data_IF_849983171091
#
_entry.id   IF_849983171091
#
_cell.length_a   1.000
_cell.length_b   1.000
_cell.length_c   1.000
_cell.angle_alpha   90.00
_cell.angle_beta   90.00
_cell.angle_gamma   90.00
#
_symmetry.space_group_name_H-M   'P 1'
#
loop_
_entity.id
_entity.type
_entity.pdbx_description
1 polymer ?
#
# COMPACT_ATOMS: atom_id res chain seq x y z
N UNK A 1 -17.59 7.28 17.47
CA UNK A 1 -17.11 8.35 16.80
C UNK A 1 -15.45 8.30 16.31
N UNK A 2 -14.86 8.30 15.14
CA UNK A 2 -13.49 7.96 15.11
C UNK A 2 -13.23 9.72 15.05
N UNK A 3 -12.41 10.39 16.09
CA UNK A 3 -12.22 11.34 15.58
C UNK A 3 -10.97 11.68 14.28
N UNK A 4 -11.89 12.51 13.82
CA UNK A 4 -11.05 13.25 12.47
C UNK A 4 -10.29 14.12 13.26
N UNK A 5 -9.39 13.88 13.23
CA UNK A 5 -7.78 14.19 13.33
C UNK A 5 -7.21 15.34 12.51
N UNK A 6 -6.67 16.51 12.47
CA UNK A 6 -6.33 16.94 11.87
C UNK A 6 -4.74 16.88 11.77
N UNK A 7 -4.48 15.73 11.80
CA UNK A 7 -3.00 14.70 12.10
C UNK A 7 -2.45 14.18 10.83
N UNK A 8 -2.07 14.43 10.21
CA UNK A 8 -1.39 13.65 8.45
C UNK A 8 -1.26 12.47 8.28
N UNK A 9 -0.89 11.35 10.04
CA UNK A 9 -0.91 10.34 10.07
C UNK A 9 -2.04 9.71 10.76
N UNK A 10 -3.21 10.35 11.55
CA UNK A 10 -3.93 10.02 12.62
C UNK A 10 -2.76 9.57 13.82
N UNK A 11 -3.12 9.11 14.92
CA UNK A 11 -3.38 8.78 16.04
C UNK A 11 -2.42 7.33 16.49
N UNK A 12 -2.85 5.63 15.27
CA UNK A 12 -2.43 4.65 14.85
C UNK A 12 -2.49 4.90 13.58
N UNK A 13 -1.16 4.88 12.89
CA UNK A 13 -1.15 4.88 11.55
C UNK A 13 -0.79 3.11 11.19
N UNK A 14 -1.02 2.95 10.20
CA UNK A 14 -0.63 1.78 9.06
C UNK A 14 -0.11 2.49 7.45
N UNK A 15 0.71 1.64 7.19
CA UNK A 15 1.28 1.94 5.76
C UNK A 15 0.63 0.44 4.98
N UNK A 16 0.21 1.46 3.96
CA UNK A 16 -0.76 0.36 2.50
C UNK A 16 0.04 0.93 1.46
N UNK A 17 0.79 -0.35 0.66
CA UNK A 17 1.51 -0.17 -0.46
C UNK A 17 0.67 -0.90 -1.44
N UNK A 18 0.37 0.01 -2.18
CA UNK A 18 -0.90 -0.46 -3.39
C UNK A 18 -0.39 -0.95 -4.45
N UNK A 19 -0.45 -2.06 -4.88
CA UNK A 19 -0.01 -3.03 -6.12
C UNK A 19 1.73 -2.57 -7.27
N UNK A 20 2.73 -2.19 -5.89
CA UNK A 20 3.85 -1.60 -6.63
C UNK A 20 4.53 -2.85 -7.64
N UNK A 21 3.61 -3.02 -8.10
CA UNK A 21 4.15 -4.55 -9.06
C UNK A 21 4.97 -3.96 -10.34
N UNK A 22 5.77 -4.83 -11.06
CA UNK A 22 6.45 -4.64 -12.27
C UNK A 22 4.90 -4.74 -13.21
N UNK A 23 5.53 -3.84 -14.44
CA UNK A 23 4.32 -3.40 -15.41
C UNK A 23 5.05 -4.32 -17.21
N UNK A 24 4.14 -5.12 -17.67
CA UNK A 24 4.76 -5.49 -19.24
C UNK A 24 4.98 -4.27 -19.69
N UNK A 25 5.85 -4.45 -20.93
CA UNK A 25 6.30 -3.13 -21.67
C UNK A 25 4.92 -2.78 -22.22
N UNK A 26 3.81 -3.49 -22.77
CA UNK A 26 2.38 -2.79 -23.13
C UNK A 26 2.40 -1.81 -21.87
N UNK A 27 2.20 -2.45 -20.82
CA UNK A 27 1.46 -1.42 -19.32
C UNK A 27 2.26 -0.23 -19.56
N UNK A 28 3.96 -0.57 -19.42
CA UNK A 28 4.57 0.81 -19.21
C UNK A 28 4.38 1.47 -20.54
N UNK A 29 4.56 1.31 -21.97
CA UNK A 29 3.53 2.17 -23.07
C UNK A 29 2.35 2.62 -22.55
N UNK A 30 1.62 2.28 -21.52
CA UNK A 30 -0.05 2.86 -21.59
C UNK A 30 0.21 3.81 -20.71
N UNK A 31 0.98 3.63 -20.12
CA UNK A 31 1.24 4.14 -18.56
C UNK A 31 2.43 5.42 -18.65
N UNK A 32 3.14 5.55 -19.61
CA UNK A 32 4.29 6.06 -20.03
C UNK A 32 3.78 7.84 -21.03
N UNK A 33 2.71 7.05 -21.53
CA UNK A 33 2.27 8.30 -22.44
C UNK A 33 1.07 9.08 -20.99
N UNK A 34 1.51 8.48 -19.74
CA UNK A 34 0.11 9.22 -18.98
C UNK A 34 0.96 9.63 -17.42
N UNK A 35 2.42 8.84 -17.29
CA UNK A 35 3.01 8.38 -15.94
C UNK A 35 3.79 10.47 -16.01
N UNK A 36 3.23 10.91 -16.59
CA UNK A 36 3.55 12.51 -16.80
C UNK A 36 2.60 13.54 -15.32
N UNK A 37 2.44 12.50 -14.78
CA UNK A 37 1.34 12.99 -13.10
C UNK A 37 2.42 14.07 -12.53
N UNK A 38 3.52 13.15 -12.35
CA UNK A 38 4.56 13.17 -11.20
C UNK A 38 5.89 13.55 -12.15
N UNK A 39 6.93 14.83 -11.89
CA UNK A 39 8.14 14.95 -12.29
C UNK A 39 8.94 13.41 -12.12
N UNK A 40 9.64 12.96 -13.27
CA UNK A 40 10.29 11.78 -13.31
C UNK A 40 9.65 10.57 -13.41
N UNK A 41 8.13 10.24 -13.62
CA UNK A 41 7.72 9.40 -14.12
C UNK A 41 7.35 7.93 -13.15
N UNK A 42 7.10 7.11 -13.05
CA UNK A 42 7.07 5.83 -12.37
C UNK A 42 8.02 5.42 -11.38
N UNK A 43 9.25 5.28 -12.15
CA UNK A 43 10.80 5.31 -11.41
C UNK A 43 10.51 6.41 -9.65
N UNK A 44 10.33 7.83 -10.33
CA UNK A 44 10.32 8.46 -9.27
C UNK A 44 9.31 8.37 -8.28
N UNK A 45 8.06 8.07 -8.33
CA UNK A 45 7.13 7.32 -7.87
C UNK A 45 7.70 6.27 -6.50
N UNK A 46 8.26 5.39 -7.41
CA UNK A 46 8.88 4.03 -6.92
C UNK A 46 9.37 4.60 -5.63
N UNK A 47 10.76 5.59 -5.76
CA UNK A 47 11.49 5.88 -4.99
C UNK A 47 10.80 6.84 -3.86
N UNK A 48 10.04 7.56 -4.37
CA UNK A 48 8.76 7.86 -2.95
C UNK A 48 8.13 6.93 -2.29
N UNK A 49 7.79 5.77 -2.53
CA UNK A 49 7.30 4.55 -2.20
C UNK A 49 8.25 4.36 -0.79
N UNK A 50 9.57 3.96 -1.44
CA UNK A 50 10.80 3.69 -0.86
C UNK A 50 11.13 4.34 0.21
N UNK A 51 10.77 5.86 -0.03
CA UNK A 51 11.30 6.91 1.68
C UNK A 51 9.93 7.05 2.23
N UNK A 52 8.72 6.43 1.80
CA UNK A 52 7.75 6.39 2.81
C UNK A 52 8.04 5.23 3.91
N UNK A 53 8.46 4.33 2.77
CA UNK A 53 8.39 3.06 3.71
C UNK A 53 9.30 3.07 4.50
N UNK A 54 10.80 3.18 4.15
CA UNK A 54 11.90 3.39 5.16
C UNK A 54 11.40 4.35 6.52
N UNK A 55 10.48 5.65 6.56
CA UNK A 55 10.12 6.20 7.34
C UNK A 55 8.72 5.63 8.18
N UNK A 56 8.60 5.01 7.43
CA UNK A 56 7.46 4.17 7.97
C UNK A 56 7.53 2.55 8.96
N UNK A 57 9.15 2.21 8.69
CA UNK A 57 9.90 1.31 9.22
C UNK A 57 10.52 1.93 10.19
N UNK A 58 11.22 3.15 10.16
CA UNK A 58 11.34 4.06 11.50
C UNK A 58 10.50 4.11 12.56
N UNK A 59 9.61 4.69 12.20
CA UNK A 59 8.05 5.02 12.60
C UNK A 59 7.53 3.66 13.76
N UNK A 60 8.03 2.50 13.83
CA UNK A 60 7.87 1.10 14.32
C UNK A 60 5.99 1.03 14.12
N UNK A 61 5.44 1.48 12.17
CA UNK A 61 4.42 1.27 11.90
C UNK A 61 4.15 -0.11 11.50
N UNK A 62 3.03 -1.05 11.57
CA UNK A 62 3.03 -2.21 10.46
C UNK A 62 2.84 -1.45 8.87
N UNK A 63 3.12 -2.36 8.16
CA UNK A 63 3.45 -2.07 6.56
C UNK A 63 2.90 -3.31 5.92
N UNK A 64 1.73 -3.02 5.13
CA UNK A 64 0.86 -3.99 4.71
C UNK A 64 1.16 -3.50 2.86
N UNK A 65 1.91 -4.68 2.13
CA UNK A 65 2.96 -4.44 0.60
C UNK A 65 0.74 -5.19 0.32
N UNK A 66 0.79 -4.83 -1.15
CA UNK A 66 -0.26 -5.42 -2.21
C UNK A 66 0.09 -5.87 -3.13
N UNK A 67 0.17 -6.66 -3.59
CA UNK A 67 -0.16 -7.19 -5.25
C UNK A 67 -1.81 -7.55 -5.69
N UNK A 68 -1.99 -7.01 -6.82
CA UNK A 68 -2.86 -7.92 -7.39
C UNK A 68 -2.94 -8.80 -8.96
N UNK A 69 -3.57 -9.91 -8.07
CA UNK A 69 -2.30 -11.07 -8.94
C UNK A 69 -4.01 -11.89 -9.70
N UNK A 70 -3.89 -12.48 -10.89
CA UNK A 70 -4.89 -13.21 -11.27
C UNK A 70 -4.45 -14.34 -12.08
N UNK A 71 -5.32 -15.09 -12.37
CA UNK A 71 -5.32 -16.27 -13.02
C UNK A 71 -5.04 -16.04 -14.16
N UNK A 72 -3.86 -17.23 -14.64
CA UNK A 72 -3.61 -17.56 -16.00
C UNK A 72 -4.74 -17.57 -17.43
N UNK A 73 -5.66 -17.67 -16.78
CA UNK A 73 -7.06 -18.41 -17.60
C UNK A 73 -8.39 -17.57 -17.47
N UNK A 74 -7.69 -15.75 -16.91
CA UNK A 74 -9.13 -14.99 -16.86
C UNK A 74 -10.02 -15.31 -15.95
N UNK A 75 -9.77 -16.42 -15.14
CA UNK A 75 -11.34 -17.04 -14.39
C UNK A 75 -12.11 -16.12 -13.65
N UNK A 76 -10.79 -15.55 -12.71
CA UNK A 76 -11.16 -14.48 -11.81
C UNK A 76 -10.94 -13.24 -12.06
N UNK A 77 -10.93 -12.58 -13.18
CA UNK A 77 -10.72 -11.32 -13.58
C UNK A 77 -12.32 -10.29 -13.31
N UNK A 78 -13.23 -11.31 -14.03
CA UNK A 78 -14.55 -10.53 -13.81
C UNK A 78 -15.01 -9.84 -14.37
N UNK A 79 -15.19 -8.70 -14.10
CA UNK A 79 -16.09 -7.91 -14.98
C UNK A 79 -14.63 -6.53 -15.52
N UNK A 80 -13.59 -6.72 -14.44
CA UNK A 80 -12.02 -5.79 -15.00
C UNK A 80 -11.81 -5.83 -16.48
N UNK A 81 -12.49 -7.63 -17.06
CA UNK A 81 -11.89 -8.10 -18.35
C UNK A 81 -12.99 -6.87 -19.42
N UNK A 82 -13.50 -5.76 -18.78
CA UNK A 82 -14.04 -5.16 -19.53
C UNK A 82 -13.63 -3.45 -19.41
N UNK A 83 -12.57 -3.67 -18.63
CA UNK A 83 -12.46 -2.53 -18.16
C UNK A 83 -11.17 -1.65 -19.52
N UNK A 84 -10.37 -0.66 -19.23
CA UNK A 84 -9.47 0.30 -19.84
C UNK A 84 -8.24 -0.16 -20.03
N UNK A 85 -8.10 -1.15 -18.96
CA UNK A 85 -6.68 -1.22 -18.13
C UNK A 85 -6.24 -2.49 -19.17
N UNK A 86 -4.77 -2.67 -19.43
CA UNK A 86 -4.36 -3.87 -20.59
C UNK A 86 -4.41 -5.10 -19.49
N UNK A 87 -4.07 -6.36 -19.76
CA UNK A 87 -3.99 -6.96 -18.84
C UNK A 87 -2.79 -7.17 -17.74
N UNK A 88 -2.79 -6.96 -16.45
CA UNK A 88 -1.94 -6.95 -15.58
C UNK A 88 -2.21 -8.19 -14.69
N UNK A 89 -1.14 -8.15 -13.62
CA UNK A 89 -1.15 -8.88 -11.95
C UNK A 89 -1.20 -10.37 -12.74
N UNK A 90 -1.22 -11.08 -13.75
CA UNK A 90 -1.19 -12.62 -13.73
C UNK A 90 0.01 -13.72 -13.26
N UNK A 91 -0.62 -14.69 -12.74
CA UNK A 91 -0.33 -15.18 -11.98
C UNK A 91 1.38 -15.72 -13.11
N UNK A 92 2.60 -16.40 -12.92
CA UNK A 92 3.65 -16.56 -13.79
C UNK A 92 4.07 -15.59 -14.35
N UNK A 93 4.42 -14.27 -14.38
CA UNK A 93 4.29 -13.17 -15.49
C UNK A 93 5.14 -12.11 -14.57
N UNK A 94 6.42 -11.65 -15.12
CA UNK A 94 6.67 -10.00 -14.02
C UNK A 94 5.81 -9.25 -13.98
N UNK A 95 4.45 -9.13 -13.78
CA UNK A 95 3.55 -8.26 -13.45
C UNK A 95 3.27 -8.74 -12.13
N UNK A 96 3.34 -10.30 -11.68
CA UNK A 96 3.00 -10.88 -10.71
C UNK A 96 4.15 -10.25 -9.28
N UNK A 97 4.78 -10.30 -10.02
CA UNK A 97 6.50 -9.63 -9.17
C UNK A 97 6.40 -8.17 -8.49
N UNK A 98 6.32 -7.63 -7.29
CA UNK A 98 7.32 -6.21 -7.26
C UNK A 98 8.21 -5.83 -7.94
N UNK A 99 8.22 -4.79 -8.13
CA UNK A 99 9.15 -3.60 -8.97
C UNK A 99 10.33 -3.92 -8.20
N UNK A 100 11.46 -4.09 -8.56
CA UNK A 100 12.83 -4.48 -8.20
C UNK A 100 13.57 -2.84 -7.93
N UNK A 101 12.92 -1.89 -8.02
CA UNK A 101 13.14 -0.41 -7.43
C UNK A 101 12.99 -0.48 -6.07
N UNK A 102 11.99 -1.37 -5.52
CA UNK A 102 11.48 -1.65 -4.61
C UNK A 102 12.20 -1.88 -3.17
N UNK A 103 12.52 -1.36 -1.99
CA UNK A 103 13.09 -2.16 -0.59
C UNK A 103 12.36 -3.17 -0.09
N UNK A 104 11.73 -3.82 -0.72
CA UNK A 104 11.28 -5.22 0.12
C UNK A 104 11.85 -6.77 -0.59
N UNK A 105 12.06 -7.41 0.44
CA UNK A 105 12.70 -9.06 0.03
C UNK A 105 11.52 -9.75 0.76
N UNK A 106 11.03 -10.18 -0.54
CA UNK A 106 9.88 -11.28 0.01
C UNK A 106 9.84 -12.72 1.09
N UNK A 107 11.46 -12.94 1.04
CA UNK A 107 12.15 -14.17 1.84
C UNK A 107 12.13 -13.40 2.93
N UNK A 108 12.60 -12.46 3.53
CA UNK A 108 13.13 -11.82 4.44
C UNK A 108 12.50 -10.07 4.75
N UNK A 109 10.89 -10.62 5.05
CA UNK A 109 10.03 -9.52 5.79
C UNK A 109 10.33 -9.21 7.08
N UNK A 110 10.40 -8.00 7.14
CA UNK A 110 10.35 -7.25 8.07
C UNK A 110 9.44 -7.32 9.29
N UNK A 111 10.07 -7.54 10.82
CA UNK A 111 8.65 -7.81 11.64
C UNK A 111 7.16 -6.36 11.22
N UNK A 112 6.12 -7.25 11.57
CA UNK A 112 5.11 -6.24 11.24
C UNK A 112 4.72 -5.96 9.46
N UNK A 113 5.26 -6.56 9.08
CA UNK A 113 4.93 -6.22 7.32
C UNK A 113 4.24 -7.52 7.03
N UNK A 114 3.62 -7.14 6.22
CA UNK A 114 2.56 -8.15 5.41
C UNK A 114 2.69 -8.41 3.63
N UNK A 115 2.32 -9.31 3.10
CA UNK A 115 1.74 -8.91 1.67
C UNK A 115 0.19 -9.79 1.77
N UNK A 116 -0.18 -8.73 1.18
CA UNK A 116 -1.52 -9.04 0.63
C UNK A 116 -2.17 -9.00 -1.06
N UNK A 117 -2.20 -10.56 -1.24
CA UNK A 117 -2.83 -10.62 -2.53
C UNK A 117 -4.34 -10.80 -2.87
N UNK A 118 -4.54 -9.71 -3.76
CA UNK A 118 -6.10 -9.47 -3.81
C UNK A 118 -6.53 -9.48 -5.72
N UNK A 119 -7.52 -9.63 -5.56
CA UNK A 119 -8.37 -10.21 -7.09
C UNK A 119 -8.98 -8.97 -7.31
N UNK A 120 -9.53 -8.07 -6.47
CA UNK A 120 -10.12 -6.72 -7.05
C UNK A 120 -9.36 -5.11 -6.31
N UNK A 121 -9.68 -4.33 -6.84
CA UNK A 121 -8.56 -2.73 -6.98
C UNK A 121 -8.91 -2.57 -5.25
N UNK A 122 -10.44 -2.91 -4.57
CA UNK A 122 -9.54 -2.81 -3.35
C UNK A 122 -9.44 -3.60 -2.01
N UNK A 123 -9.07 -3.08 -1.63
CA UNK A 123 -7.69 -3.65 -0.44
C UNK A 123 -9.10 -4.47 0.78
N UNK A 124 -9.99 -3.85 1.17
CA UNK A 124 -11.04 -4.41 1.61
C UNK A 124 -12.01 -5.42 1.23
N UNK A 125 -12.23 -5.49 -0.05
CA UNK A 125 -12.77 -6.38 -0.66
C UNK A 125 -12.33 -8.21 -0.56
N UNK A 126 -12.35 -8.95 0.37
CA UNK A 126 -12.64 -10.34 0.81
C UNK A 126 -10.94 -10.73 0.83
N UNK A 127 -10.12 -9.56 1.85
CA UNK A 127 -8.89 -10.26 2.47
C UNK A 127 -9.01 -10.21 4.10
N UNK A 128 -7.33 -10.35 4.27
CA UNK A 128 -7.29 -10.26 5.60
C UNK A 128 -6.89 -8.43 6.29
N UNK A 129 -6.97 -7.70 5.50
CA UNK A 129 -6.66 -6.68 5.60
C UNK A 129 -7.10 -5.60 7.37
N UNK A 130 -8.48 -6.34 7.44
CA UNK A 130 -9.16 -5.66 8.67
C UNK A 130 -9.03 -6.46 9.91
N UNK A 131 -8.50 -7.41 9.25
CA UNK A 131 -7.72 -8.52 10.87
C UNK A 131 -6.28 -8.00 10.78
N UNK A 132 -5.69 -7.33 10.12
CA UNK A 132 -4.18 -7.07 10.39
C UNK A 132 -4.53 -5.54 11.01
N UNK A 133 -5.78 -4.64 10.43
CA UNK A 133 -5.41 -3.14 10.52
C UNK A 133 -6.20 -3.12 12.28
N UNK A 134 -7.04 -4.18 12.74
CA UNK A 134 -7.97 -4.36 14.34
C UNK A 134 -6.30 -5.02 15.08
N UNK A 135 -5.79 -5.46 14.88
CA UNK A 135 -4.22 -6.40 15.35
C UNK A 135 -3.67 -4.68 16.01
N UNK A 136 -3.06 -5.00 14.75
CA UNK A 136 -2.46 -3.25 15.83
C UNK A 136 -3.05 -2.25 16.12
N UNK A 137 -4.71 -2.08 16.30
CA UNK A 137 -5.56 -1.43 16.92
C UNK A 137 -5.33 0.28 16.02
N UNK A 138 -5.39 0.07 14.33
CA UNK A 138 -5.20 0.83 13.30
C UNK A 138 -6.81 1.76 13.88
N UNK A 139 -6.57 3.05 13.32
CA UNK A 139 -7.41 4.14 13.35
C UNK A 139 -7.31 5.10 11.61
N UNK A 140 -5.96 4.84 11.23
CA UNK A 140 -5.45 5.73 10.44
C UNK A 140 -5.15 4.93 8.93
N UNK A 141 -5.08 4.70 7.36
CA UNK A 141 -4.11 4.22 6.80
C UNK A 141 -3.44 5.14 5.80
N UNK A 142 -2.24 5.15 6.11
CA UNK A 142 -1.32 5.78 4.86
C UNK A 142 -1.74 5.03 3.45
N UNK A 143 -1.70 5.48 2.56
CA UNK A 143 -2.30 5.04 0.94
C UNK A 143 -0.78 5.41 -0.05
N UNK A 144 -0.09 4.95 -0.56
CA UNK A 144 0.61 4.90 -1.40
C UNK A 144 0.65 3.61 -2.26
N UNK A 145 1.30 4.03 -3.77
CA UNK A 145 1.22 3.37 -4.64
C UNK A 145 0.24 3.40 -6.06
N UNK A 146 -0.17 2.31 -6.76
CA UNK A 146 -0.82 2.66 -8.09
C UNK A 146 -2.46 2.10 -8.03
N UNK A 147 -2.84 2.55 -9.09
CA UNK A 147 -2.90 3.99 -9.31
C UNK A 147 -3.91 4.71 -8.68
N UNK A 148 -3.61 6.17 -8.42
CA UNK A 148 -4.37 6.87 -7.83
C UNK A 148 -6.07 7.29 -7.77
N UNK A 149 -6.62 6.07 -9.33
CA UNK A 149 -7.42 6.60 -9.53
C UNK A 149 -8.30 5.25 -9.25
N UNK A 150 -8.00 4.89 -9.20
CA UNK A 150 -8.29 3.00 -9.20
C UNK A 150 -8.08 2.13 -7.90
N UNK A 151 -6.75 1.15 -8.11
CA UNK A 151 -6.56 0.74 -6.47
C UNK A 151 -6.57 1.58 -5.15
N UNK A 152 -5.56 2.42 -5.11
CA UNK A 152 -5.93 3.39 -3.90
C UNK A 152 -6.73 4.02 -3.81
N UNK A 153 -7.78 4.58 -5.33
CA UNK A 153 -8.99 5.30 -4.86
C UNK A 153 -10.07 4.86 -4.03
N UNK A 154 -10.21 3.32 -4.63
CA UNK A 154 -11.54 2.22 -4.12
C UNK A 154 -10.91 1.43 -2.78
N UNK A 155 -9.39 1.68 -2.50
CA UNK A 155 -8.93 1.08 -1.24
C UNK A 155 -9.25 2.17 -0.06
N UNK A 156 -9.05 3.56 -0.42
CA UNK A 156 -9.17 5.15 0.26
C UNK A 156 -11.15 4.84 0.68
N UNK A 157 -11.44 4.33 -0.25
CA UNK A 157 -13.26 4.72 -0.21
C UNK A 157 -13.36 3.48 0.47
N UNK A 158 -12.94 1.72 0.46
CA UNK A 158 -12.86 0.95 1.40
C UNK A 158 -12.53 0.82 2.82
N UNK A 159 -11.76 2.33 3.19
CA UNK A 159 -10.84 2.49 4.59
C UNK A 159 -12.11 3.11 5.19
N UNK A 160 -12.61 4.18 4.50
CA UNK A 160 -13.57 5.08 4.99
C UNK A 160 -15.17 4.20 5.38
N UNK A 161 -15.48 3.26 4.33
CA UNK A 161 -16.30 2.32 4.84
C UNK A 161 -16.28 1.65 5.92
N UNK A 162 -15.10 1.53 6.29
CA UNK A 162 -14.74 0.36 7.24
C UNK A 162 -14.51 1.06 8.84
N UNK A 163 -14.74 3.01 8.31
CA UNK A 163 -14.78 3.79 9.56
C UNK A 163 -13.29 4.12 9.85
N UNK A 164 -12.52 3.45 9.11
CA UNK A 164 -10.99 4.05 9.34
C UNK A 164 -10.38 5.44 8.44
N UNK A 165 -9.89 6.34 9.15
CA UNK A 165 -9.12 7.29 8.50
C UNK A 165 -8.11 6.83 7.05
N UNK A 166 -7.85 7.71 6.07
CA UNK A 166 -7.29 7.44 5.18
C UNK A 166 -6.09 8.82 4.89
N UNK A 167 -5.26 8.67 4.26
CA UNK A 167 -3.98 9.60 4.26
C UNK A 167 -3.03 9.30 2.69
N UNK A 168 -3.24 9.59 1.72
CA UNK A 168 -3.37 9.20 0.33
C UNK A 168 -1.78 10.31 0.11
N UNK A 169 -0.55 9.44 0.35
CA UNK A 169 0.72 11.01 -0.03
C UNK A 169 1.11 11.18 -0.98
N UNK A 170 0.36 12.62 -1.79
CA UNK A 170 -0.06 12.75 -3.00
C UNK A 170 1.06 12.28 -4.00
N UNK A 171 2.79 12.76 -3.63
CA UNK A 171 3.48 12.29 -4.61
C UNK A 171 4.40 11.39 -4.44
N UNK A 172 3.73 9.87 -3.68
CA UNK A 172 3.58 8.46 -4.04
C UNK A 172 2.76 7.33 -4.56
N UNK A 173 1.81 8.20 -5.01
CA UNK A 173 1.02 7.80 -5.88
C UNK A 173 1.16 8.36 -7.54
N UNK A 174 0.78 7.76 -8.39
CA UNK A 174 0.18 8.16 -9.87
C UNK A 174 -0.86 7.28 -10.48
N UNK A 175 -1.34 7.91 -11.40
CA UNK A 175 -2.42 7.47 -12.35
C UNK A 175 -1.56 7.53 -14.14
N UNK A 176 -2.49 6.86 -14.90
CA UNK A 176 -2.01 7.02 -16.46
C UNK A 176 -1.96 8.05 -16.65
N UNK A 177 -2.78 9.08 -16.55
CA UNK A 177 -2.42 10.55 -16.85
C UNK A 177 -2.95 11.43 -16.06
N UNK A 178 -2.37 12.33 -16.52
CA UNK A 178 -2.67 13.93 -15.07
C UNK A 178 -4.14 14.23 -14.65
N UNK A 179 -4.92 14.10 -15.51
CA UNK A 179 -6.05 14.33 -15.55
C UNK A 179 -6.91 13.53 -14.67
N UNK A 180 -6.75 11.96 -14.47
CA UNK A 180 -7.64 11.07 -13.82
C UNK A 180 -6.44 10.65 -12.69
N UNK A 181 -5.30 11.69 -12.30
CA UNK A 181 -4.73 11.59 -11.29
C UNK A 181 -5.46 12.72 -10.27
N UNK A 182 -5.44 13.96 -10.76
CA UNK A 182 -6.09 14.97 -10.16
C UNK A 182 -7.68 14.23 -9.76
N UNK A 183 -8.39 13.69 -10.56
CA UNK A 183 -9.37 13.33 -10.43
C UNK A 183 -9.84 12.08 -9.07
N UNK A 184 -9.13 11.34 -9.18
CA UNK A 184 -8.62 10.72 -8.14
C UNK A 184 -8.69 11.11 -6.70
N UNK A 185 -7.77 12.32 -6.77
CA UNK A 185 -7.46 13.14 -5.84
C UNK A 185 -8.48 13.84 -4.88
N UNK A 186 -9.44 14.60 -5.94
CA UNK A 186 -10.12 15.21 -5.80
C UNK A 186 -11.60 14.26 -5.07
N UNK A 187 -11.92 13.43 -5.40
CA UNK A 187 -12.97 12.24 -4.67
C UNK A 187 -11.89 12.08 -3.56
N UNK A 188 -11.11 11.75 -3.12
CA UNK A 188 -10.72 11.53 -1.98
C UNK A 188 -10.23 12.44 -1.02
N UNK A 189 -10.18 13.75 -1.67
CA UNK A 189 -10.59 15.21 -0.58
C UNK A 189 -12.02 15.40 -0.15
N UNK A 190 -12.87 14.67 -1.46
CA UNK A 190 -14.55 14.69 -1.30
C UNK A 190 -14.79 14.58 0.05
N UNK A 191 -14.03 12.67 -0.39
CA UNK A 191 -14.64 12.17 0.89
C UNK A 191 -14.20 12.27 2.65
N UNK A 192 -13.15 12.25 2.38
CA UNK A 192 -12.22 12.84 3.95
C UNK A 192 -11.64 14.01 3.55
N UNK A 193 -11.96 15.35 3.85
CA UNK A 193 -11.13 16.80 3.51
C UNK A 193 -9.80 16.73 3.91
N UNK A 194 -9.11 15.69 4.66
CA UNK A 194 -7.74 15.53 5.06
C UNK A 194 -7.20 14.15 4.54
N UNK A 195 -8.01 13.38 3.41
CA UNK A 195 -7.72 12.53 3.34
C UNK A 195 -6.79 12.37 2.24
N UNK A 196 -6.12 13.41 1.44
CA UNK A 196 -5.03 13.35 0.43
C UNK A 196 -3.60 14.77 1.42
N UNK A 197 -2.43 13.72 1.37
CA UNK A 197 -1.51 14.85 2.17
C UNK A 197 -0.28 15.37 1.56
N UNK A 198 0.58 16.10 1.23
CA UNK A 198 1.72 16.15 1.00
C UNK A 198 2.52 14.97 1.73
N UNK A 199 3.68 14.81 0.82
CA UNK A 199 4.66 13.64 1.36
C UNK A 199 5.29 13.94 2.53
N UNK A 200 5.92 15.37 2.19
CA UNK A 200 6.70 15.95 3.12
C UNK A 200 5.85 16.26 4.80
N UNK A 201 4.21 16.83 4.77
CA UNK A 201 4.03 16.28 5.88
C UNK A 201 3.85 15.09 6.83
N UNK A 202 3.67 13.77 6.05
CA UNK A 202 3.56 12.57 5.85
C UNK A 202 5.19 11.94 7.05
N UNK A 203 5.88 12.41 6.37
CA UNK A 203 7.26 11.93 6.34
C UNK A 203 7.47 12.84 8.02
N UNK A 204 6.90 13.54 7.89
CA UNK A 204 7.68 14.96 9.20
C UNK A 204 7.03 14.70 10.16
N UNK A 205 5.81 14.15 10.01
CA UNK A 205 5.19 13.43 11.43
C UNK A 205 5.17 12.06 11.73
N UNK A 206 5.65 10.94 10.48
CA UNK A 206 6.50 9.75 10.63
C UNK A 206 7.34 9.87 11.64
N UNK A 207 8.37 10.66 12.03
CA UNK A 207 9.60 11.15 12.36
C UNK A 207 9.47 11.46 13.98
N UNK A 208 8.51 12.29 13.66
CA UNK A 208 8.24 12.99 15.37
C UNK A 208 7.03 11.68 16.06
N UNK A 209 6.35 10.27 15.55
CA UNK A 209 5.76 9.27 15.80
C UNK A 209 6.61 8.37 16.56
N UNK A 210 5.62 8.43 18.08
CA UNK A 210 6.54 7.23 19.33
C UNK A 210 6.55 6.31 18.66
N UNK A 211 5.59 5.26 17.37
CA UNK A 211 5.25 4.04 17.20
C UNK A 211 4.96 3.19 18.16
N UNK A 212 3.88 2.35 17.10
CA UNK A 212 2.99 1.09 17.83
C UNK A 212 3.96 0.40 18.38
N UNK A 213 3.13 0.33 19.81
CA UNK A 213 3.50 -0.82 20.76
C UNK A 213 3.37 -2.22 20.76
N UNK A 214 2.62 -2.30 19.64
CA UNK A 214 2.40 -4.31 19.46
C UNK A 214 3.41 -4.07 18.41
N UNK A 215 3.41 -3.63 17.77
CA UNK A 215 4.73 -3.30 16.49
C UNK A 215 6.57 -3.47 17.34
N UNK A 216 6.73 -2.93 18.60
CA UNK A 216 7.76 -3.10 19.03
C UNK A 216 7.60 -3.83 19.79
N UNK A 217 6.81 -4.58 20.46
CA UNK A 217 6.42 -5.73 21.13
C UNK A 217 6.80 -7.20 19.95
N UNK A 218 6.35 -7.18 18.87
CA UNK A 218 6.95 -8.15 17.67
C UNK A 218 8.07 -8.14 17.57
N UNK A 219 8.48 -7.07 16.95
CA UNK A 219 10.34 -6.71 17.06
C UNK A 219 11.09 -7.22 18.04
N UNK A 220 10.54 -6.99 19.45
CA UNK A 220 11.34 -7.56 20.11
C UNK A 220 11.41 -9.51 20.67
N UNK A 221 10.29 -9.96 19.98
CA UNK A 221 9.48 -11.18 20.35
C UNK A 221 10.46 -12.20 18.66
N UNK A 222 10.40 -11.86 17.73
CA UNK A 222 11.35 -11.61 16.78
C UNK A 222 13.03 -11.80 17.23
N UNK A 223 13.48 -10.75 17.92
CA UNK A 223 14.56 -11.03 18.57
C UNK A 223 15.00 -12.00 19.39
N UNK A 224 14.15 -12.64 20.40
CA UNK A 224 14.26 -13.57 20.84
C UNK A 224 14.43 -14.35 20.15
N UNK A 225 13.21 -15.22 19.73
CA UNK A 225 13.11 -16.00 18.67
C UNK A 225 14.31 -16.52 18.14
N UNK A 226 15.29 -15.20 17.23
CA UNK A 226 16.39 -15.70 16.84
C UNK A 226 17.52 -15.90 17.84
N UNK A 227 17.57 -15.50 18.69
CA UNK A 227 18.47 -15.87 19.90
C UNK A 227 18.34 -17.10 20.85
N UNK A 228 17.21 -17.91 20.57
CA UNK A 228 16.91 -19.17 21.04
C UNK A 228 17.02 -20.44 20.14
N UNK A 229 17.48 -20.13 18.72
CA UNK A 229 17.35 -20.82 17.47
C UNK A 229 15.95 -21.56 16.89
N UNK A 230 16.07 -22.01 15.63
CA UNK A 230 14.72 -22.60 15.42
C UNK A 230 14.87 -23.90 16.54
N UNK A 231 13.65 -23.75 16.97
CA UNK A 231 12.54 -25.07 17.48
C UNK A 231 12.82 -26.51 16.12
N UNK A 232 13.71 -27.37 16.64
CA UNK A 232 13.71 -29.09 16.48
C UNK A 232 12.51 -29.13 16.37
N UNK A 233 12.18 -29.45 15.57
CA UNK A 233 10.88 -30.16 15.27
C UNK A 233 10.94 -31.72 15.96
N UNK A 234 10.07 -31.79 17.57
CA UNK A 234 10.33 -32.27 17.66
C UNK A 234 8.85 -33.71 17.29
N UNK A 235 9.44 -34.91 17.23
CA UNK A 235 8.86 -36.05 16.90
C UNK A 235 7.61 -36.01 17.40
N UNK A 236 6.33 -36.08 16.55
CA UNK A 236 5.05 -36.46 16.39
C UNK A 236 4.76 -37.93 15.69
#
# INVERSE_FOLDING_TARGET
MIPMTDDPIGETPALIVVDPQQTTTESKEAMSSGAGSIPGGRDAVMENINTVVEHARNADIPIIWGKEVHREDFADYGAEIESCEPAHGLVDTCAEQFDPILSIDENDMMPAEYIIEKQRYNFFHRTEIEHILRTYNIDTVILVGFMTNICVHYTAHGAHEHDYAFRVAEEATAAPTQDLHEIGLKCMRYLQPRGVQSMDDILSRLDEYAGNEIVRRVKETGQISQKTGPVSPTNR
#
